data_IF_190556987161
#
_entry.id   IF_190556987161
#
_cell.length_a   1.000
_cell.length_b   1.000
_cell.length_c   1.000
_cell.angle_alpha   90.00
_cell.angle_beta   90.00
_cell.angle_gamma   90.00
#
_symmetry.space_group_name_H-M   'P 1'
#
loop_
_entity.id
_entity.type
_entity.pdbx_description
1 polymer ?
#
# COMPACT_ATOMS: atom_id res chain seq x y z
N UNK A 1 1.82 19.70 -1.39
CA UNK A 1 1.91 18.87 -0.48
C UNK A 1 3.28 19.01 0.15
N UNK A 2 3.91 18.79 1.57
CA UNK A 2 4.95 18.65 1.79
C UNK A 2 5.29 17.60 2.98
N UNK A 3 4.23 16.80 3.94
CA UNK A 3 4.02 15.95 4.66
C UNK A 3 4.87 14.70 3.94
N UNK A 4 5.61 13.58 4.36
CA UNK A 4 5.35 12.49 3.52
C UNK A 4 5.98 11.10 4.87
N UNK A 5 5.41 10.35 4.42
CA UNK A 5 5.64 9.00 5.64
C UNK A 5 5.77 7.81 4.41
N UNK A 6 7.27 8.09 4.23
CA UNK A 6 7.54 6.26 3.18
C UNK A 6 7.96 5.29 4.29
N UNK A 7 7.20 3.85 3.69
CA UNK A 7 7.26 2.58 4.22
C UNK A 7 7.71 2.08 3.13
N UNK A 8 9.07 1.02 3.21
CA UNK A 8 9.09 0.15 2.10
C UNK A 8 10.46 -0.63 2.85
N UNK A 9 10.54 -1.92 3.15
CA UNK A 9 11.23 -2.60 3.43
C UNK A 9 12.83 -2.83 2.95
N UNK A 10 12.67 -2.71 1.60
CA UNK A 10 13.71 -3.08 0.55
C UNK A 10 15.14 -2.05 0.78
N UNK A 11 16.38 -2.98 0.01
CA UNK A 11 17.52 -1.97 -0.15
C UNK A 11 16.97 -2.00 -1.40
N UNK A 12 17.84 -0.83 -2.24
CA UNK A 12 17.80 -0.79 -4.13
C UNK A 12 19.05 -1.97 -4.05
N UNK A 13 18.68 -2.57 -5.09
CA UNK A 13 19.29 -3.52 -5.72
C UNK A 13 19.67 -3.22 -7.52
N UNK A 14 20.77 -3.38 -8.56
CA UNK A 14 21.32 -3.49 -9.38
C UNK A 14 19.81 -4.02 -10.25
N UNK A 15 18.88 -4.97 -10.37
CA UNK A 15 18.36 -4.76 -11.26
C UNK A 15 17.05 -3.82 -10.93
N UNK A 16 16.84 -3.23 -10.21
CA UNK A 16 15.99 -2.48 -9.80
C UNK A 16 16.14 -0.61 -10.55
N UNK A 17 17.11 -0.58 -11.14
CA UNK A 17 17.61 0.64 -11.59
C UNK A 17 17.08 0.69 -12.86
N UNK A 18 16.68 -0.36 -13.65
CA UNK A 18 16.02 0.16 -14.52
C UNK A 18 14.07 0.83 -14.72
N UNK A 19 14.15 0.65 -13.33
CA UNK A 19 12.65 1.41 -12.90
C UNK A 19 12.65 2.17 -12.15
N UNK A 20 13.13 2.41 -11.04
CA UNK A 20 13.60 2.71 -9.87
C UNK A 20 14.35 4.24 -9.94
N UNK A 21 13.14 5.47 -9.55
CA UNK A 21 13.36 6.53 -9.91
C UNK A 21 14.35 7.38 -8.74
N UNK A 22 15.55 8.05 -9.00
CA UNK A 22 16.47 8.57 -7.23
C UNK A 22 17.00 7.69 -7.47
N UNK A 23 17.51 6.60 -7.91
CA UNK A 23 18.22 5.34 -7.11
C UNK A 23 19.98 5.62 -8.41
N UNK A 24 21.20 5.40 -7.83
CA UNK A 24 22.44 5.36 -8.58
C UNK A 24 22.86 3.73 -8.43
N UNK A 25 23.75 3.51 -9.30
CA UNK A 25 24.37 2.28 -9.43
C UNK A 25 25.36 2.25 -8.31
N UNK A 26 25.83 3.34 -7.62
CA UNK A 26 26.54 3.41 -5.85
C UNK A 26 25.39 3.02 -5.39
N UNK A 27 24.12 3.82 -5.12
CA UNK A 27 22.97 3.36 -4.17
C UNK A 27 23.34 1.81 -4.33
N UNK A 28 22.71 1.23 -5.14
CA UNK A 28 22.95 -0.09 -5.17
C UNK A 28 23.78 -0.88 -4.70
N UNK A 29 25.16 -0.56 -4.89
CA UNK A 29 26.17 -1.07 -4.47
C UNK A 29 26.40 -1.41 -3.12
N UNK A 30 26.15 0.25 -2.52
CA UNK A 30 25.75 0.06 -1.14
C UNK A 30 24.53 -0.13 -0.50
N UNK A 31 23.90 -1.06 -1.05
CA UNK A 31 22.73 -1.53 -0.64
C UNK A 31 21.45 -0.76 0.01
N UNK A 32 21.88 0.68 -0.08
CA UNK A 32 20.52 1.76 0.71
C UNK A 32 19.74 1.58 0.53
N UNK A 33 18.33 2.09 1.46
CA UNK A 33 16.98 1.51 1.69
C UNK A 33 16.43 2.35 0.78
N UNK A 34 15.54 1.94 -0.04
CA UNK A 34 14.70 2.67 -1.16
C UNK A 34 14.32 3.89 -0.26
N UNK A 35 13.46 3.85 0.81
CA UNK A 35 12.64 4.88 1.68
C UNK A 35 13.78 6.41 1.68
N UNK A 36 15.10 5.74 1.72
CA UNK A 36 16.10 7.04 1.81
C UNK A 36 16.31 7.75 0.64
N UNK A 37 16.58 6.78 -0.56
CA UNK A 37 17.05 7.46 -1.54
C UNK A 37 15.02 8.30 -1.97
N UNK A 38 14.30 7.76 -1.76
CA UNK A 38 13.36 8.78 -2.12
C UNK A 38 13.06 9.78 -1.62
N UNK A 39 13.23 9.44 0.18
CA UNK A 39 12.97 11.12 0.74
C UNK A 39 14.46 11.63 0.24
N UNK A 40 15.59 11.48 0.00
CA UNK A 40 16.54 11.87 -0.62
C UNK A 40 15.80 13.05 -1.84
N UNK A 41 15.25 12.36 -2.56
CA UNK A 41 14.76 12.86 -3.93
C UNK A 41 13.76 14.15 -3.45
N UNK A 42 13.23 13.82 -2.72
CA UNK A 42 11.93 14.77 -2.71
C UNK A 42 12.64 15.66 -2.00
N UNK A 43 13.56 15.65 -0.90
CA UNK A 43 14.22 17.13 -0.33
C UNK A 43 15.18 17.73 -1.39
N UNK A 44 15.53 16.73 -2.50
CA UNK A 44 16.46 17.93 -3.38
C UNK A 44 15.19 18.67 -4.43
N UNK A 45 13.71 18.25 -4.50
CA UNK A 45 12.95 18.74 -5.03
C UNK A 45 12.51 19.97 -4.42
N UNK A 46 12.13 19.84 -3.02
CA UNK A 46 11.49 20.87 -2.10
C UNK A 46 12.49 20.79 -0.85
N UNK A 47 13.32 21.34 0.00
CA UNK A 47 13.90 21.57 0.63
C UNK A 47 13.23 21.59 1.91
N UNK A 48 11.74 22.32 1.90
CA UNK A 48 11.24 22.51 3.47
C UNK A 48 10.07 20.88 3.38
N UNK A 49 10.73 20.10 2.52
CA UNK A 49 9.54 18.64 2.87
C UNK A 49 9.88 17.97 3.98
N UNK A 50 9.30 17.44 4.58
CA UNK A 50 8.78 16.89 6.08
C UNK A 50 9.01 14.73 5.29
N UNK A 51 9.81 14.77 5.69
CA UNK A 51 10.05 13.42 5.17
C UNK A 51 10.06 12.49 6.18
N UNK A 52 9.09 11.76 6.92
CA UNK A 52 9.62 10.38 7.86
C UNK A 52 9.43 8.87 6.94
N UNK A 53 10.78 8.02 6.77
CA UNK A 53 11.20 6.82 6.76
C UNK A 53 10.86 5.70 7.77
N UNK A 54 10.77 4.55 7.19
CA UNK A 54 10.42 3.36 8.13
C UNK A 54 10.70 2.24 7.05
N UNK A 55 12.07 2.09 7.30
CA UNK A 55 13.02 0.65 6.71
C UNK A 55 12.56 -0.84 6.78
N UNK A 56 10.78 -0.56 6.86
CA UNK A 56 10.04 -1.99 7.88
C UNK A 56 9.22 -2.60 6.75
N UNK A 57 8.92 -3.78 6.77
CA UNK A 57 7.02 -4.28 6.31
C UNK A 57 6.31 -3.54 7.31
N UNK A 58 5.06 -3.42 6.59
CA UNK A 58 3.86 -2.76 7.04
C UNK A 58 3.06 -4.58 7.14
N UNK A 59 2.40 -4.17 8.55
CA UNK A 59 2.37 -3.36 9.66
C UNK A 59 3.44 -4.19 10.89
N UNK A 60 3.97 -2.86 11.60
CA UNK A 60 4.41 -2.91 12.70
C UNK A 60 3.90 -1.71 13.35
N UNK A 61 4.50 -2.04 14.56
CA UNK A 61 3.79 -0.53 15.84
C UNK A 61 3.97 0.74 15.27
N UNK A 62 5.36 1.06 14.76
CA UNK A 62 5.85 2.34 14.41
C UNK A 62 5.58 2.66 12.82
N UNK A 63 5.21 1.54 11.76
CA UNK A 63 4.59 2.07 10.47
C UNK A 63 2.84 2.23 10.58
N UNK A 64 2.90 1.51 11.56
CA UNK A 64 1.05 2.16 11.81
C UNK A 64 0.46 3.04 12.03
N UNK A 65 1.68 3.84 13.65
CA UNK A 65 1.37 4.50 14.03
C UNK A 65 1.70 5.68 13.13
N UNK A 66 2.23 5.63 12.34
CA UNK A 66 2.62 6.56 11.35
C UNK A 66 2.10 7.06 10.77
N UNK A 67 1.42 5.65 9.92
CA UNK A 67 -0.12 5.83 8.98
C UNK A 67 -0.59 6.17 9.08
N UNK A 68 -1.52 6.16 10.70
CA UNK A 68 -2.46 6.59 11.22
C UNK A 68 -3.00 8.13 11.31
N UNK A 69 -1.34 9.11 10.94
CA UNK A 69 -1.17 10.37 11.03
C UNK A 69 -1.33 11.17 9.27
N UNK A 70 -1.83 10.30 8.43
CA UNK A 70 -1.84 10.70 7.20
C UNK A 70 -2.98 10.83 6.80
N UNK A 71 -3.49 11.74 5.75
CA UNK A 71 -5.15 12.24 5.13
C UNK A 71 -4.98 10.86 4.23
N UNK A 72 -4.09 10.90 3.05
CA UNK A 72 -4.25 9.91 2.01
C UNK A 72 -3.22 8.71 2.30
N UNK A 73 -3.24 7.89 2.06
CA UNK A 73 -2.63 6.13 1.98
C UNK A 73 -2.50 6.19 0.43
N UNK A 74 -1.22 5.90 -0.19
CA UNK A 74 -0.66 5.33 -1.58
C UNK A 74 -0.40 4.01 -1.37
N UNK A 75 -0.98 2.82 -2.03
CA UNK A 75 -0.53 1.75 -2.22
C UNK A 75 0.19 1.19 -3.28
N UNK A 76 1.48 1.24 -3.33
CA UNK A 76 2.39 0.53 -4.47
C UNK A 76 3.20 -0.46 -4.15
N UNK A 77 2.04 -1.72 -3.58
CA UNK A 77 2.70 -3.15 -3.52
C UNK A 77 2.49 -3.56 -4.18
N UNK A 78 3.02 -4.56 -4.74
CA UNK A 78 3.31 -5.88 -5.35
C UNK A 78 2.27 -6.87 -4.96
N UNK A 79 2.58 -7.46 -3.74
CA UNK A 79 2.03 -8.96 -2.78
C UNK A 79 0.55 -8.58 -2.87
N UNK A 80 -0.36 -9.57 -2.71
CA UNK A 80 -1.58 -9.51 -2.77
C UNK A 80 -1.59 -9.19 -1.10
N UNK A 81 -0.73 -10.12 -0.44
CA UNK A 81 -0.90 -9.93 1.38
C UNK A 81 -0.88 -8.30 2.18
N UNK A 82 0.34 -8.05 1.00
CA UNK A 82 0.35 -6.61 1.47
C UNK A 82 -1.20 -5.48 0.78
N UNK A 83 -1.89 -5.88 -0.21
CA UNK A 83 -2.99 -4.92 -0.53
C UNK A 83 -3.96 -5.59 0.58
N UNK A 84 -3.90 -6.55 1.18
CA UNK A 84 -5.07 -7.34 2.07
C UNK A 84 -4.51 -6.31 3.42
N UNK A 85 -3.52 -6.00 3.91
CA UNK A 85 -3.15 -5.10 5.24
C UNK A 85 -3.37 -4.29 4.67
N UNK A 86 -3.10 -2.99 4.17
CA UNK A 86 -3.58 -1.67 3.85
C UNK A 86 -4.81 -1.39 3.22
N UNK A 87 -5.88 -2.42 2.66
CA UNK A 87 -6.83 -2.30 2.34
C UNK A 87 -7.81 -2.63 3.71
N UNK A 88 -7.20 -3.41 4.79
CA UNK A 88 -7.92 -3.32 5.76
C UNK A 88 -7.78 -2.34 7.02
N UNK A 89 -6.29 -1.66 6.71
CA UNK A 89 -6.18 -0.64 7.32
C UNK A 89 -6.87 0.98 7.19
N UNK A 90 -6.80 0.74 5.91
CA UNK A 90 -7.58 2.09 5.51
C UNK A 90 -9.35 2.32 5.51
N UNK A 91 -9.47 0.83 5.64
CA UNK A 91 -11.03 0.51 6.38
C UNK A 91 -11.39 0.92 7.69
N UNK A 92 -10.26 0.65 8.13
CA UNK A 92 -10.63 0.57 9.65
C UNK A 92 -10.08 1.95 10.49
N UNK A 93 -9.51 2.94 9.51
CA UNK A 93 -9.01 4.38 10.11
C UNK A 93 -10.15 5.28 9.10
N UNK A 94 -10.65 5.01 8.33
CA UNK A 94 -11.33 5.39 7.36
C UNK A 94 -10.40 6.95 6.70
N UNK A 95 -9.20 5.84 6.09
CA UNK A 95 -8.48 6.70 5.35
C UNK A 95 -8.56 6.46 3.72
N UNK A 96 -8.78 7.49 3.06
CA UNK A 96 -8.87 7.17 1.75
C UNK A 96 -7.54 6.56 1.05
N UNK A 97 -7.38 5.85 0.29
CA UNK A 97 -6.60 4.70 -0.25
C UNK A 97 -6.45 4.54 -1.32
N UNK A 98 -5.25 5.02 -2.39
CA UNK A 98 -5.01 4.84 -3.72
C UNK A 98 -4.01 3.86 -3.85
N UNK A 99 -4.84 2.47 -4.43
CA UNK A 99 -3.98 1.40 -4.73
C UNK A 99 -3.66 1.94 -6.40
N UNK A 100 -2.40 1.51 -6.40
CA UNK A 100 -2.00 1.12 -7.51
C UNK A 100 -1.32 -0.42 -8.42
N UNK A 101 -1.68 -0.63 -9.33
CA UNK A 101 -0.68 -2.10 -9.67
C UNK A 101 -0.14 -1.84 -11.46
N UNK A 102 0.57 -2.29 -12.06
CA UNK A 102 0.90 -2.71 -13.09
C UNK A 102 1.11 -4.13 -13.29
N UNK A 103 1.31 -4.92 -14.79
CA UNK A 103 1.14 -6.11 -14.69
C UNK A 103 1.36 -6.21 -16.37
N UNK A 104 2.35 -7.07 -16.64
CA UNK A 104 3.02 -7.58 -18.03
C UNK A 104 3.39 -9.13 -18.19
N UNK A 105 2.36 -9.79 -18.31
CA UNK A 105 2.12 -11.19 -18.88
C UNK A 105 2.47 -11.59 -20.60
N UNK A 106 3.51 -12.27 -20.23
CA UNK A 106 3.93 -12.85 -21.28
C UNK A 106 3.90 -14.59 -21.71
N UNK A 107 3.93 -15.13 -22.65
CA UNK A 107 3.87 -16.82 -22.90
C UNK A 107 4.94 -17.17 -22.86
N UNK A 108 4.94 -18.45 -22.73
CA UNK A 108 6.22 -19.37 -22.91
C UNK A 108 7.14 -19.02 -23.98
N UNK A 109 6.44 -18.63 -24.83
CA UNK A 109 7.33 -18.07 -26.12
C UNK A 109 8.52 -16.40 -25.97
N UNK A 110 8.06 -15.76 -24.67
CA UNK A 110 8.11 -14.40 -24.54
C UNK A 110 7.43 -13.52 -25.05
N UNK A 111 6.23 -13.73 -25.92
CA UNK A 111 5.31 -12.95 -26.68
C UNK A 111 4.77 -12.69 -25.11
N UNK A 112 4.43 -10.87 -25.05
CA UNK A 112 3.63 -10.00 -24.34
C UNK A 112 1.96 -10.86 -24.59
N UNK A 113 1.13 -11.17 -23.83
CA UNK A 113 -0.34 -11.23 -23.96
C UNK A 113 -1.28 -10.55 -23.10
N UNK A 114 -0.61 -10.17 -22.60
CA UNK A 114 -1.28 -9.26 -21.56
C UNK A 114 -0.27 -7.76 -20.79
N UNK A 115 -0.71 -6.76 -21.08
CA UNK A 115 0.12 -5.37 -20.42
C UNK A 115 -0.73 -4.00 -20.02
N UNK A 116 -0.34 -3.77 -19.08
CA UNK A 116 -1.09 -2.57 -18.56
C UNK A 116 -1.25 -2.40 -17.20
N UNK A 117 -2.42 -1.54 -16.37
CA UNK A 117 -1.98 -1.55 -15.30
C UNK A 117 -3.65 -0.66 -14.61
N UNK A 118 -3.88 -0.73 -13.44
CA UNK A 118 -5.08 -0.10 -13.24
C UNK A 118 -4.55 0.95 -11.59
N UNK A 119 -5.43 1.96 -11.56
CA UNK A 119 -5.52 2.76 -10.09
C UNK A 119 -7.06 2.47 -9.70
N UNK A 120 -6.90 2.41 -8.78
CA UNK A 120 -8.04 2.49 -7.37
C UNK A 120 -8.24 2.96 -6.24
N UNK A 121 -9.34 3.45 -6.13
CA UNK A 121 -9.31 4.63 -4.74
C UNK A 121 -10.90 3.67 -3.84
N UNK A 122 -10.20 3.56 -3.00
CA UNK A 122 -11.15 3.21 -2.02
C UNK A 122 -10.97 4.17 -1.06
N UNK A 123 -12.45 4.87 -1.04
CA UNK A 123 -12.88 5.92 -0.12
C UNK A 123 -13.75 5.86 1.19
N UNK A 124 -13.70 5.74 2.40
CA UNK A 124 -14.51 5.53 3.28
C UNK A 124 -15.69 5.54 2.69
N UNK A 125 -16.13 4.52 3.61
CA UNK A 125 -18.29 4.20 3.20
C UNK A 125 -18.46 3.89 1.57
N UNK A 126 -17.35 3.88 0.80
CA UNK A 126 -17.80 3.02 -1.06
C UNK A 126 -17.42 1.73 -0.51
N UNK A 127 -17.17 1.12 -2.14
CA UNK A 127 -15.97 -0.07 -2.42
C UNK A 127 -14.98 -0.01 -1.61
N UNK A 128 -14.40 -1.35 -1.85
CA UNK A 128 -12.94 -1.61 -1.04
C UNK A 128 -12.58 -2.45 -2.26
N UNK A 129 -10.47 -2.76 -1.64
CA UNK A 129 -10.03 -4.29 -2.67
C UNK A 129 -11.18 -5.27 -2.71
N UNK A 130 -11.48 -5.75 -1.76
CA UNK A 130 -12.31 -7.04 -1.88
C UNK A 130 -13.53 -7.07 -2.19
N UNK A 131 -14.14 -5.69 -2.46
CA UNK A 131 -15.13 -5.69 -3.00
C UNK A 131 -15.08 -5.72 -4.49
N UNK A 132 -13.63 -5.09 -5.61
CA UNK A 132 -13.38 -5.06 -6.53
C UNK A 132 -12.58 -6.63 -6.83
N UNK A 133 -12.27 -7.50 -5.83
CA UNK A 133 -11.81 -8.67 -6.04
C UNK A 133 -10.31 -8.06 -6.31
N UNK A 134 -10.01 -7.30 -6.16
CA UNK A 134 -8.28 -6.77 -6.03
C UNK A 134 -7.59 -7.92 -5.34
N UNK A 135 -7.53 -8.44 -4.04
CA UNK A 135 -7.16 -9.16 -3.82
C UNK A 135 -7.57 -10.48 -3.60
N UNK A 136 -6.75 -11.45 -4.25
CA UNK A 136 -6.72 -12.85 -3.90
C UNK A 136 -6.23 -13.74 -2.59
N UNK A 137 -7.59 -14.31 -2.38
CA UNK A 137 -7.37 -14.52 -0.50
C UNK A 137 -6.15 -15.58 -0.19
N UNK A 138 -6.31 -16.79 -1.49
CA UNK A 138 -5.09 -17.61 -1.36
C UNK A 138 -3.19 -16.77 -1.57
N UNK A 139 -2.91 -16.37 -2.42
CA UNK A 139 -2.19 -15.48 -2.77
C UNK A 139 -2.40 -14.71 -1.43
N UNK A 140 -2.90 -14.09 -0.91
CA UNK A 140 -2.82 -13.45 0.39
C UNK A 140 -2.14 -13.93 1.43
N UNK A 141 -3.04 -14.98 1.50
CA UNK A 141 -2.84 -15.81 2.74
C UNK A 141 -0.99 -16.21 2.70
N UNK A 142 -0.65 -16.88 1.26
CA UNK A 142 0.39 -17.44 1.04
C UNK A 142 1.57 -16.54 1.42
N UNK A 143 1.45 -15.00 1.08
CA UNK A 143 2.01 -13.94 1.29
C UNK A 143 2.38 -13.66 2.84
N UNK A 144 1.72 -13.59 3.78
CA UNK A 144 1.43 -13.33 4.55
C UNK A 144 2.32 -14.67 6.16
N UNK A 145 2.40 -15.90 4.79
CA UNK A 145 2.90 -16.66 6.08
C UNK A 145 4.36 -16.56 6.70
N UNK A 146 4.28 -16.63 7.96
CA UNK A 146 6.18 -16.72 8.72
C UNK A 146 7.16 -17.22 7.64
N UNK A 147 8.09 -16.99 7.67
CA UNK A 147 9.16 -17.13 6.74
C UNK A 147 9.40 -18.80 7.08
N UNK A 148 9.86 -19.84 8.44
CA UNK A 148 9.80 -20.93 8.69
C UNK A 148 8.96 -21.76 8.03
N UNK A 149 7.38 -21.41 8.14
CA UNK A 149 5.74 -21.92 7.61
C UNK A 149 5.78 -22.08 5.96
N UNK A 150 6.78 -20.71 5.37
CA UNK A 150 6.49 -20.65 3.93
C UNK A 150 7.76 -21.59 3.46
N UNK A 151 8.67 -21.71 3.90
CA UNK A 151 9.76 -22.67 3.76
C UNK A 151 9.48 -23.97 3.80
N UNK A 152 8.44 -24.30 4.64
CA UNK A 152 7.66 -25.17 4.70
C UNK A 152 7.03 -26.46 3.61
N UNK A 153 6.19 -25.44 3.45
CA UNK A 153 5.16 -25.06 2.68
C UNK A 153 5.82 -25.22 1.17
N UNK A 154 6.89 -24.62 0.71
CA UNK A 154 7.86 -24.69 -0.59
C UNK A 154 8.91 -25.84 -0.43
N UNK A 155 9.06 -26.54 1.09
CA UNK A 155 9.72 -28.09 0.24
C UNK A 155 8.49 -29.16 0.34
N UNK A 156 7.08 -28.66 0.50
CA UNK A 156 6.27 -29.97 0.74
C UNK A 156 5.67 -29.54 -1.03
N UNK A 157 6.24 -28.53 -1.78
CA UNK A 157 5.37 -28.10 -3.18
C UNK A 157 3.88 -27.58 -3.04
N UNK A 158 3.76 -26.99 -1.76
CA UNK A 158 2.44 -25.57 -2.06
C UNK A 158 2.58 -24.96 -2.09
N UNK A 159 3.63 -24.13 -2.35
CA UNK A 159 4.28 -23.12 -2.37
C UNK A 159 5.51 -23.37 -3.67
N UNK A 160 5.63 -22.75 -4.88
CA UNK A 160 6.68 -22.43 -5.70
C UNK A 160 7.41 -21.96 -5.02
N UNK A 161 9.16 -22.77 -5.28
CA UNK A 161 10.27 -21.85 -5.28
C UNK A 161 11.10 -21.13 -5.73
N UNK A 162 10.33 -21.28 -7.20
CA UNK A 162 10.65 -20.05 -7.97
C UNK A 162 10.03 -18.56 -7.93
N UNK A 163 10.96 -17.37 -7.51
CA UNK A 163 10.32 -16.34 -7.63
C UNK A 163 10.32 -15.62 -8.91
N UNK A 164 9.71 -15.83 -9.76
CA UNK A 164 9.77 -15.32 -10.55
C UNK A 164 9.07 -14.04 -10.82
N UNK A 165 10.56 -13.10 -11.26
CA UNK A 165 10.06 -11.79 -10.92
C UNK A 165 9.10 -10.84 -11.95
N UNK A 166 8.11 -10.10 -12.21
CA UNK A 166 7.05 -9.82 -12.95
C UNK A 166 8.22 -9.27 -13.79
N UNK A 167 8.05 -8.59 -15.01
CA UNK A 167 8.62 -7.62 -15.98
C UNK A 167 8.24 -6.27 -15.71
N UNK A 168 8.52 -5.44 -15.51
CA UNK A 168 8.36 -4.03 -15.14
C UNK A 168 9.54 -3.65 -15.70
N UNK A 169 8.75 -1.77 -16.08
CA UNK A 169 9.18 -1.05 -16.90
C UNK A 169 8.76 0.59 -16.47
N UNK A 170 10.10 1.43 -16.76
CA UNK A 170 9.85 2.48 -15.62
C UNK A 170 8.75 3.59 -16.36
N UNK A 171 8.43 3.58 -18.07
CA UNK A 171 7.42 4.43 -18.54
C UNK A 171 6.10 3.91 -18.07
N UNK A 172 5.37 2.59 -17.88
CA UNK A 172 4.28 2.26 -17.11
C UNK A 172 3.60 2.56 -16.08
N UNK A 173 5.19 2.23 -15.05
CA UNK A 173 4.80 2.75 -13.57
C UNK A 173 4.74 4.16 -13.69
N UNK A 174 5.37 4.70 -14.58
CA UNK A 174 5.39 6.74 -14.20
C UNK A 174 3.92 6.87 -14.79
N UNK A 175 3.29 6.25 -15.63
CA UNK A 175 1.76 6.47 -16.69
C UNK A 175 0.86 6.37 -15.40
N UNK A 176 0.71 4.85 -15.21
CA UNK A 176 -0.26 4.58 -13.56
C UNK A 176 -0.03 5.40 -12.36
N UNK A 177 1.50 6.01 -11.99
CA UNK A 177 1.78 6.75 -10.78
C UNK A 177 1.05 8.20 -11.13
N UNK A 178 1.41 9.21 -12.62
CA UNK A 178 0.87 9.84 -12.92
C UNK A 178 -0.49 10.24 -12.78
N UNK A 179 -1.52 9.24 -12.84
CA UNK A 179 -3.22 9.25 -13.14
C UNK A 179 -3.51 9.15 -11.52
N UNK A 180 -3.26 8.12 -10.92
CA UNK A 180 -3.19 7.99 -9.43
C UNK A 180 -3.17 9.16 -8.68
N UNK A 181 -2.03 10.16 -8.94
CA UNK A 181 -1.66 11.30 -8.61
C UNK A 181 -2.64 12.67 -9.02
N UNK A 182 -3.05 12.38 -10.00
CA UNK A 182 -4.13 13.14 -10.86
C UNK A 182 -5.51 12.57 -10.15
N UNK A 183 -6.14 11.69 -9.93
CA UNK A 183 -7.05 11.59 -8.95
C UNK A 183 -6.69 11.65 -8.01
N UNK A 184 -5.93 11.77 -7.14
CA UNK A 184 -5.33 12.17 -5.43
C UNK A 184 -5.62 13.59 -5.44
N UNK A 185 -4.98 14.86 -6.15
CA UNK A 185 -5.57 16.19 -6.91
C UNK A 185 -6.90 16.09 -6.91
N UNK A 186 -7.62 15.49 -7.80
CA UNK A 186 -9.31 15.39 -8.14
C UNK A 186 -9.65 15.46 -6.59
N UNK A 187 -9.21 14.72 -5.64
CA UNK A 187 -10.43 14.26 -4.45
C UNK A 187 -10.22 15.78 -3.35
N UNK A 188 -9.14 16.65 -3.88
CA UNK A 188 -9.73 18.04 -3.24
C UNK A 188 -9.74 19.15 -3.63
N UNK A 189 -9.60 18.86 -5.15
CA UNK A 189 -10.06 20.17 -6.10
C UNK A 189 -11.32 19.85 -6.53
N UNK A 190 -11.75 18.90 -6.43
CA UNK A 190 -13.18 18.28 -7.45
C UNK A 190 -13.06 18.72 -9.05
N UNK A 191 -12.12 18.86 -9.70
CA UNK A 191 -12.13 19.44 -10.72
C UNK A 191 -12.71 18.80 -11.90
N UNK A 192 -13.20 17.73 -11.71
CA UNK A 192 -14.17 16.30 -12.19
C UNK A 192 -14.25 15.66 -11.73
N UNK A 193 -15.46 14.81 -12.11
CA UNK A 193 -16.04 13.59 -11.41
C UNK A 193 -14.76 12.33 -11.00
N UNK A 194 -14.90 11.80 -10.05
CA UNK A 194 -13.90 10.81 -9.47
C UNK A 194 -14.10 9.67 -10.14
N UNK A 195 -13.07 9.09 -10.65
CA UNK A 195 -12.85 7.95 -11.18
C UNK A 195 -12.30 6.87 -10.06
N UNK A 196 -12.98 6.32 -9.80
CA UNK A 196 -12.59 5.19 -8.55
C UNK A 196 -11.97 4.24 -8.97
N UNK A 197 -11.97 3.57 -10.15
CA UNK A 197 -11.52 2.53 -11.19
C UNK A 197 -10.95 2.23 -12.64
N UNK A 198 -9.74 2.67 -12.66
CA UNK A 198 -9.30 2.94 -13.65
C UNK A 198 -8.32 1.38 -14.25
N UNK A 199 -8.34 0.87 -15.45
CA UNK A 199 -7.78 0.17 -16.09
C UNK A 199 -7.34 1.18 -17.19
N UNK A 200 -5.65 0.99 -17.50
CA UNK A 200 -5.37 1.34 -19.10
C UNK A 200 -4.57 -0.08 -19.18
N UNK A 201 -4.82 -0.40 -20.85
CA UNK A 201 -4.66 -1.88 -21.27
C UNK A 201 -3.10 -1.13 -22.05
N UNK A 202 -2.29 -1.64 -21.97
CA UNK A 202 -1.38 -0.64 -22.35
C UNK A 202 -1.28 -1.01 -24.41
N UNK A 203 -1.54 -2.75 -24.68
CA UNK A 203 -1.42 -3.75 -25.89
C UNK A 203 -2.55 -2.70 -26.86
N UNK A 204 -4.09 -2.23 -26.25
CA UNK A 204 -5.13 -1.71 -26.83
C UNK A 204 -4.72 -0.11 -26.84
N UNK A 205 -3.72 0.33 -26.40
CA UNK A 205 -3.83 2.15 -25.99
C UNK A 205 -4.44 2.64 -25.57
N UNK A 206 -5.71 1.93 -24.45
CA UNK A 206 -6.86 2.36 -23.94
C UNK A 206 -6.98 2.63 -22.53
N UNK A 207 -7.67 3.47 -21.97
CA UNK A 207 -8.09 3.53 -20.68
C UNK A 207 -9.57 2.98 -20.12
N UNK A 208 -10.43 2.60 -19.33
CA UNK A 208 -11.51 1.97 -19.07
C UNK A 208 -11.32 2.28 -17.85
N UNK A 209 -12.61 3.37 -17.66
CA UNK A 209 -12.82 3.83 -16.23
C UNK A 209 -14.61 2.92 -15.82
N UNK A 210 -14.29 2.41 -14.69
CA UNK A 210 -15.36 1.30 -14.24
C UNK A 210 -16.13 1.90 -12.89
N UNK A 211 -17.29 2.58 -13.31
CA UNK A 211 -18.26 3.01 -12.41
C UNK A 211 -18.72 2.00 -11.39
N UNK A 212 -17.89 2.19 -10.35
CA UNK A 212 -19.11 1.53 -9.14
C UNK A 212 -18.84 2.27 -7.66
N UNK A 213 -19.72 1.80 -7.31
CA UNK A 213 -19.80 3.16 -5.82
C UNK A 213 -20.55 1.94 -4.40
N UNK A 214 -20.79 0.76 -5.13
CA UNK A 214 -21.55 -0.10 -4.30
C UNK A 214 -20.63 -0.94 -3.60
N UNK A 215 -21.09 -1.28 -2.36
CA UNK A 215 -20.25 -2.11 -1.44
C UNK A 215 -20.74 -3.65 -1.81
N UNK A 216 -19.86 -4.67 -1.69
CA UNK A 216 -20.55 -5.78 -1.52
C UNK A 216 -20.98 -6.34 -0.08
N UNK A 217 -22.37 -6.96 -0.48
CA UNK A 217 -23.03 -6.91 0.97
C UNK A 217 -22.57 -7.56 2.16
N UNK A 218 -21.73 -8.85 1.50
CA UNK A 218 -20.90 -9.88 1.94
C UNK A 218 -19.50 -9.06 1.89
N UNK A 219 -18.90 -8.22 2.20
CA UNK A 219 -17.48 -7.85 2.43
C UNK A 219 -17.16 -7.91 3.56
N UNK A 220 -15.93 -9.22 4.30
CA UNK A 220 -15.97 -9.40 5.26
C UNK A 220 -14.63 -7.48 5.58
N UNK A 221 -14.03 -7.05 4.93
CA UNK A 221 -13.90 -6.18 4.91
C UNK A 221 -14.00 -4.66 5.32
N UNK A 222 -15.16 -4.53 4.44
CA UNK A 222 -15.92 -2.77 4.84
C UNK A 222 -17.22 -2.79 4.85
N UNK A 223 -17.66 -3.49 5.10
CA UNK A 223 -19.33 -4.02 5.89
C UNK A 223 -19.00 -3.54 7.47
N UNK A 224 -20.07 -3.22 8.41
CA UNK A 224 -19.68 -3.25 9.37
C UNK A 224 -19.75 -4.58 11.01
N UNK A 225 -19.87 -5.48 10.14
CA UNK A 225 -19.54 -7.02 10.40
C UNK A 225 -17.71 -7.43 10.31
N UNK A 226 -17.04 -6.14 9.59
CA UNK A 226 -15.55 -6.29 9.35
C UNK A 226 -15.40 -5.38 10.38
N UNK A 227 -14.09 -4.47 9.63
CA UNK A 227 -13.32 -3.84 10.08
C UNK A 227 -13.70 -2.34 10.02
N UNK A 228 -14.57 -1.99 9.09
CA UNK A 228 -14.89 -0.05 8.72
C UNK A 228 -15.28 0.85 10.22
N UNK A 229 -14.32 1.37 9.72
CA UNK A 229 -14.44 2.57 11.19
C UNK A 229 -13.72 2.67 12.61
N UNK A 230 -13.31 0.84 12.95
CA UNK A 230 -12.95 0.03 13.93
C UNK A 230 -12.18 1.25 14.80
N UNK A 231 -11.21 2.36 14.10
CA UNK A 231 -10.48 2.52 14.76
C UNK A 231 -9.03 1.93 15.02
N UNK A 232 -9.28 1.79 16.66
CA UNK A 232 -8.11 1.68 17.58
C UNK A 232 -8.97 0.36 18.46
N UNK A 233 -10.43 0.45 18.07
CA UNK A 233 -11.11 -0.71 18.90
C UNK A 233 -10.80 -1.79 18.34
N UNK A 234 -10.18 -2.25 17.35
CA UNK A 234 -9.62 -3.32 16.60
C UNK A 234 -7.99 -3.35 16.80
N UNK A 235 -7.15 -4.32 16.91
CA UNK A 235 -5.80 -4.12 16.52
C UNK A 235 -5.45 -4.20 15.29
N UNK A 236 -4.57 -3.54 14.52
CA UNK A 236 -4.26 -3.81 13.18
C UNK A 236 -3.69 -4.80 12.37
N UNK A 237 -4.71 -5.67 11.58
CA UNK A 237 -4.81 -6.63 11.10
C UNK A 237 -3.01 -7.36 10.57
N UNK A 238 -2.69 -8.09 11.00
CA UNK A 238 -1.35 -8.48 10.61
C UNK A 238 -0.02 -7.31 11.84
N UNK A 239 -0.42 -6.73 12.35
CA UNK A 239 -0.02 -6.27 13.50
C UNK A 239 0.44 -6.95 14.74
N UNK A 240 1.41 -6.75 15.45
CA UNK A 240 1.97 -7.33 16.87
C UNK A 240 0.87 -6.93 17.76
N UNK A 241 0.29 -8.15 18.49
CA UNK A 241 -0.96 -7.51 19.69
C UNK A 241 -0.15 -6.39 20.71
N UNK A 242 -1.42 -5.43 20.90
CA UNK A 242 -1.49 -4.81 21.45
C UNK A 242 -0.68 -5.26 23.30
N UNK A 243 0.03 -4.63 23.28
CA UNK A 243 0.65 -4.86 24.77
C UNK A 243 -0.23 -4.83 25.93
N UNK A 244 -0.82 -5.81 26.64
CA UNK A 244 -1.53 -6.18 27.22
C UNK A 244 -1.04 -4.71 28.36
N UNK A 245 -2.96 -3.92 28.67
CA UNK A 245 -2.92 -2.79 29.61
C UNK A 245 -2.55 -3.73 31.04
N UNK A 246 -1.62 -3.32 31.82
CA UNK A 246 -1.38 -3.76 32.87
C UNK A 246 -1.76 -2.06 34.03
N UNK A 247 -1.87 -2.35 35.06
CA UNK A 247 -2.27 -0.82 35.59
C UNK A 247 -0.56 0.12 35.80
N UNK A 248 0.22 -0.92 35.43
CA UNK A 248 1.62 0.11 35.34
C UNK A 248 1.53 0.67 33.87
N UNK A 249 0.92 0.47 33.32
CA UNK A 249 0.90 1.07 31.55
C UNK A 249 -0.08 2.51 31.71
N UNK A 250 -1.53 2.06 32.46
CA UNK A 250 -2.47 3.46 32.01
C UNK A 250 -1.62 4.47 32.75
N UNK A 251 -1.95 5.36 31.92
CA UNK A 251 -1.25 6.89 32.05
C UNK A 251 -1.96 7.60 33.49
N UNK A 252 -1.20 8.23 34.63
CA UNK A 252 -1.60 8.47 35.99
C UNK A 252 -2.79 9.52 35.55
N UNK A 253 -3.65 9.03 36.05
CA UNK A 253 -4.97 10.24 35.97
C UNK A 253 -4.27 11.75 36.51
N UNK A 254 -4.37 12.47 35.43
CA UNK A 254 -4.12 13.90 35.60
C UNK A 254 -4.90 14.37 36.35
N UNK A 255 -4.21 15.05 38.20
CA UNK A 255 -5.01 15.28 38.75
C UNK A 255 -5.10 16.73 37.84
N UNK A 256 -6.81 16.81 37.81
CA UNK A 256 -7.91 18.20 37.33
C UNK A 256 -6.80 19.15 38.49
N UNK A 257 -6.11 20.49 38.17
CA UNK A 257 -6.23 21.25 39.08
C UNK A 257 -7.56 22.33 39.14
N UNK A 258 -8.51 21.91 40.15
CA UNK A 258 -9.18 22.81 40.77
C UNK A 258 -8.43 24.38 41.24
N UNK A 259 -8.70 24.93 40.28
CA UNK A 259 -8.31 26.50 40.56
C UNK A 259 -9.33 27.45 40.29
N UNK A 260 -10.03 27.62 40.81
CA UNK A 260 -10.79 28.57 41.08
C UNK A 260 -12.22 28.83 41.73
N UNK A 261 -12.11 29.17 42.95
CA UNK A 261 -13.11 30.52 43.81
C UNK A 261 -11.80 31.22 44.49
#
# INVERSE_FOLDING_TARGET
MRDFVLIDADALETHNLNRFIGGTPRDAARKRMKVDIVADLIRSIDSRARVRTYASKFPTAESAAALKTVDVLFGCVDSHGSRLLLNAFSVQYMLPYIDLGVGINADESGTITESGGQYRVVMPGGFCLDCVRAIDPVAAGQDLLPDDQRKLHQSRGYIPTEDIAAPAVVFLNQTLASLAVGEFLNLFTAYRAPQRLTYYFLHDQSMRSLHMDDRRADCAACMPTGRLARGDLEPVLGGEPPKPITLSTLPSPTHGRSDSA
#
